data_IF_609392132566
#
_entry.id   IF_609392132566
#
_cell.length_a   1.000
_cell.length_b   1.000
_cell.length_c   1.000
_cell.angle_alpha   90.00
_cell.angle_beta   90.00
_cell.angle_gamma   90.00
#
_symmetry.space_group_name_H-M   'P 1'
#
loop_
_entity.id
_entity.type
_entity.pdbx_description
1 polymer ?
#
# COMPACT_ATOMS: atom_id res chain seq x y z
N UNK A 1 -5.26 -14.92 4.79
CA UNK A 1 -4.22 -14.21 5.06
C UNK A 1 -3.28 -13.98 3.87
N UNK A 2 -2.83 -15.55 3.93
CA UNK A 2 -1.86 -15.68 2.47
C UNK A 2 -2.24 -15.52 1.32
N UNK A 3 -3.34 -16.05 0.67
CA UNK A 3 -4.17 -15.43 -0.64
C UNK A 3 -4.12 -14.28 -1.11
N UNK A 4 -4.25 -13.37 -0.38
CA UNK A 4 -4.13 -11.44 -0.87
C UNK A 4 -2.44 -11.18 -1.12
N UNK A 5 -1.59 -11.50 0.01
CA UNK A 5 -0.74 -11.54 -0.41
C UNK A 5 -0.14 -12.03 -1.77
N UNK A 6 0.10 -13.14 -2.33
CA UNK A 6 -0.09 -13.35 -3.47
C UNK A 6 -0.53 -13.27 -4.14
N UNK A 7 -1.51 -12.67 -4.56
CA UNK A 7 -2.23 -12.08 -5.63
C UNK A 7 -1.82 -10.03 -5.62
N UNK A 8 -1.52 -9.71 -4.68
CA UNK A 8 -0.67 -8.80 -4.75
C UNK A 8 0.91 -8.30 -5.51
N UNK A 9 1.45 -9.71 -4.98
CA UNK A 9 3.02 -9.95 -5.51
C UNK A 9 2.65 -10.75 -6.59
N UNK A 10 1.46 -10.97 -7.24
CA UNK A 10 1.16 -11.10 -9.06
C UNK A 10 1.62 -9.98 -9.29
N UNK A 11 2.20 -9.15 -10.00
CA UNK A 11 2.71 -7.63 -10.20
C UNK A 11 2.52 -8.34 -11.94
N UNK A 12 1.44 -7.31 -13.17
CA UNK A 12 1.38 -7.39 -14.57
C UNK A 12 2.81 -7.12 -14.46
N UNK A 13 2.98 -7.51 -15.24
CA UNK A 13 4.53 -7.81 -16.36
C UNK A 13 4.64 -6.57 -17.10
N UNK A 14 5.54 -5.16 -16.83
CA UNK A 14 5.98 -3.97 -17.28
C UNK A 14 5.14 -2.93 -16.66
N UNK A 15 5.23 -2.71 -15.50
CA UNK A 15 5.27 -1.33 -14.79
C UNK A 15 6.00 -1.42 -13.73
N UNK A 16 7.33 -0.25 -13.99
CA UNK A 16 8.32 0.51 -13.13
C UNK A 16 7.83 0.92 -11.85
N UNK A 17 7.03 0.17 -10.90
CA UNK A 17 6.38 0.74 -9.80
C UNK A 17 7.17 0.87 -8.46
N UNK A 18 7.00 2.45 -8.53
CA UNK A 18 8.24 2.99 -7.16
C UNK A 18 8.22 2.18 -6.32
N UNK A 19 9.61 1.99 -5.76
CA UNK A 19 9.51 1.38 -4.56
C UNK A 19 9.12 1.69 -3.44
N UNK A 20 8.66 3.04 -3.07
CA UNK A 20 8.03 3.57 -2.11
C UNK A 20 6.23 3.10 -2.00
N UNK A 21 5.92 2.78 -3.40
CA UNK A 21 4.97 2.49 -3.82
C UNK A 21 4.57 1.07 -3.24
N UNK A 22 5.49 0.56 -3.44
CA UNK A 22 5.66 -1.73 -3.25
C UNK A 22 5.62 -1.34 -2.10
N UNK A 23 6.36 -0.67 -0.84
CA UNK A 23 6.77 -0.68 0.26
C UNK A 23 5.00 -0.60 1.35
N UNK A 24 4.66 0.79 1.00
CA UNK A 24 2.99 1.00 0.94
C UNK A 24 1.91 -0.29 0.87
N UNK A 25 1.96 -0.66 -0.57
CA UNK A 25 1.31 -2.00 -0.54
C UNK A 25 1.19 -3.29 -0.06
N UNK A 26 2.40 -3.80 0.22
CA UNK A 26 2.91 -4.87 1.03
C UNK A 26 2.76 -4.58 2.80
N UNK A 27 2.94 -3.66 2.87
CA UNK A 27 2.52 -3.09 4.51
C UNK A 27 1.12 -3.26 4.50
N UNK A 28 0.47 -2.41 3.61
CA UNK A 28 -0.99 -2.31 3.87
C UNK A 28 -1.56 -3.66 3.99
N UNK A 29 -1.24 -4.87 2.76
CA UNK A 29 -1.89 -6.19 2.59
C UNK A 29 -0.88 -6.74 3.96
N UNK A 30 -0.31 -6.88 4.37
CA UNK A 30 0.36 -7.42 5.99
C UNK A 30 0.21 -7.68 6.75
N UNK A 31 -0.46 -6.27 7.24
CA UNK A 31 -0.80 -5.53 8.40
C UNK A 31 -2.38 -5.58 8.66
N UNK A 32 -3.30 -5.98 7.42
CA UNK A 32 -4.48 -6.79 7.33
C UNK A 32 -5.48 -5.93 6.41
N UNK A 33 -5.27 -4.66 6.08
CA UNK A 33 -5.82 -3.88 5.87
C UNK A 33 -6.58 -3.79 4.52
N UNK A 34 -6.18 -4.84 3.79
CA UNK A 34 -6.54 -5.63 2.49
C UNK A 34 -7.57 -6.52 3.27
N UNK A 35 -7.81 -6.78 4.40
CA UNK A 35 -8.80 -7.76 4.77
C UNK A 35 -10.35 -7.99 4.28
N UNK A 36 -10.77 -6.96 4.65
CA UNK A 36 -12.22 -6.83 3.91
C UNK A 36 -12.45 -7.03 2.50
N UNK A 37 -11.38 -6.63 1.28
CA UNK A 37 -11.27 -7.34 0.05
C UNK A 37 -11.17 -8.11 -0.53
N UNK A 38 -12.46 -8.38 -1.47
CA UNK A 38 -12.73 -9.45 -2.10
C UNK A 38 -11.21 -10.33 -3.10
N UNK A 39 -11.07 -11.02 -2.97
CA UNK A 39 -9.49 -11.28 -3.94
C UNK A 39 -9.65 -11.21 -5.40
N UNK A 40 -10.91 -11.33 -6.15
CA UNK A 40 -11.10 -10.52 -7.48
C UNK A 40 -10.87 -9.15 -7.52
N UNK A 41 -10.93 -8.29 -6.31
CA UNK A 41 -10.97 -7.00 -6.83
C UNK A 41 -9.55 -6.51 -5.84
N UNK A 42 -8.94 -7.34 -5.54
CA UNK A 42 -7.56 -6.75 -4.93
C UNK A 42 -6.64 -6.28 -5.37
N UNK A 43 -6.71 -5.89 -7.13
CA UNK A 43 -6.34 -4.60 -7.88
C UNK A 43 -6.95 -3.64 -8.35
N UNK A 44 -8.36 -3.50 -8.20
CA UNK A 44 -8.50 -2.23 -8.06
C UNK A 44 -8.60 -1.78 -6.78
N UNK A 45 -8.39 -1.92 -5.44
CA UNK A 45 -8.21 -1.72 -4.44
C UNK A 45 -6.52 -1.27 -4.03
N UNK A 46 -5.88 -2.09 -4.89
CA UNK A 46 -4.23 -1.61 -5.19
C UNK A 46 -4.02 -0.15 -5.81
N UNK A 47 -5.09 -0.27 -7.18
CA UNK A 47 -4.83 0.91 -7.65
C UNK A 47 -5.13 2.50 -7.17
N UNK A 48 -6.40 2.06 -6.52
CA UNK A 48 -6.96 3.59 -5.62
C UNK A 48 -6.17 3.56 -4.61
N UNK A 49 -5.43 3.07 -3.76
CA UNK A 49 -4.75 2.75 -2.92
C UNK A 49 -3.49 3.44 -3.13
N UNK A 50 -2.94 3.20 -4.10
CA UNK A 50 -1.84 4.35 -4.87
C UNK A 50 -2.39 5.35 -5.07
N UNK A 51 -3.49 5.46 -5.40
CA UNK A 51 -4.09 6.90 -6.07
C UNK A 51 -4.28 7.82 -4.92
N UNK A 52 -4.66 6.95 -3.74
CA UNK A 52 -4.80 8.02 -2.38
C UNK A 52 -3.20 8.77 -1.76
N UNK A 53 -2.50 7.50 -1.86
CA UNK A 53 -1.34 7.42 -1.16
C UNK A 53 -0.21 8.30 -1.72
N UNK A 54 -0.33 8.67 -2.99
CA UNK A 54 0.69 9.16 -3.66
C UNK A 54 -0.47 10.82 -3.66
N UNK A 55 -1.79 11.21 -3.93
CA UNK A 55 -2.13 12.63 -3.60
C UNK A 55 -1.86 13.24 -1.92
N UNK A 56 -2.42 12.24 -0.93
CA UNK A 56 -2.10 12.70 0.02
C UNK A 56 -1.20 12.64 1.04
N UNK A 57 -0.34 11.51 0.81
CA UNK A 57 0.74 11.26 1.18
C UNK A 57 2.34 11.30 0.14
N UNK A 58 2.75 12.21 -0.50
CA UNK A 58 3.50 12.39 -1.06
C UNK A 58 4.95 12.53 -0.53
N UNK A 59 4.73 13.23 0.78
CA UNK A 59 5.80 13.39 1.22
C UNK A 59 6.71 12.24 2.28
N UNK A 60 5.54 11.43 2.17
CA UNK A 60 5.77 10.08 3.34
C UNK A 60 6.63 9.52 2.22
N UNK A 61 5.88 8.90 0.95
CA UNK A 61 6.53 8.27 -0.17
C UNK A 61 8.00 8.72 -0.63
N UNK A 62 8.26 9.90 -0.40
CA UNK A 62 9.08 10.68 -0.82
C UNK A 62 10.17 9.83 0.18
N UNK A 63 9.99 10.20 1.34
CA UNK A 63 11.19 9.45 2.44
C UNK A 63 11.14 7.65 2.41
N UNK A 64 10.37 7.36 2.16
CA UNK A 64 10.24 6.05 1.57
C UNK A 64 11.08 5.59 0.62
N UNK A 65 10.81 6.37 -0.41
CA UNK A 65 11.48 5.85 -1.77
C UNK A 65 13.10 5.80 -1.60
N UNK A 66 13.73 7.01 -0.77
CA UNK A 66 15.05 7.47 -0.43
C UNK A 66 15.71 6.22 0.86
N UNK A 67 14.62 5.09 0.86
CA UNK A 67 15.24 4.31 1.88
C UNK A 67 15.06 4.73 3.58
N UNK A 68 14.55 5.89 3.84
CA UNK A 68 14.21 6.17 5.19
C UNK A 68 12.80 5.40 5.37
N UNK A 69 12.98 4.72 7.03
CA UNK A 69 12.10 3.91 7.44
C UNK A 69 12.16 3.96 8.81
N UNK A 70 11.89 5.01 9.99
CA UNK A 70 11.75 4.81 11.08
C UNK A 70 10.11 4.62 11.89
N UNK A 71 9.97 4.81 13.04
CA UNK A 71 9.01 4.72 14.01
C UNK A 71 7.85 5.52 13.28
N UNK A 72 8.30 6.74 13.22
CA UNK A 72 7.55 7.82 12.77
C UNK A 72 6.61 7.38 11.62
N UNK A 73 7.68 6.82 10.23
CA UNK A 73 7.07 6.64 8.94
C UNK A 73 6.27 5.53 9.13
N UNK A 74 6.46 4.36 10.10
CA UNK A 74 5.59 3.36 10.17
C UNK A 74 4.48 3.39 11.11
N UNK A 75 4.63 5.22 11.92
CA UNK A 75 3.20 5.56 12.12
C UNK A 75 2.41 6.28 10.92
N UNK A 76 3.03 7.13 10.44
CA UNK A 76 1.96 7.90 9.53
C UNK A 76 1.89 6.93 7.99
N UNK A 77 2.22 5.66 7.77
CA UNK A 77 1.99 4.82 7.34
C UNK A 77 0.96 3.92 7.71
N UNK A 78 0.99 3.77 8.96
CA UNK A 78 -0.01 3.36 9.64
C UNK A 78 -1.72 3.97 9.81
N UNK A 79 -1.42 5.24 9.57
CA UNK A 79 -2.66 6.14 9.58
C UNK A 79 -3.08 5.88 8.49
N UNK A 80 -2.69 6.22 7.53
CA UNK A 80 -2.44 6.79 6.23
C UNK A 80 -3.64 5.44 5.85
N UNK A 81 -3.04 4.26 5.91
CA UNK A 81 -3.80 2.54 5.49
C UNK A 81 -4.93 2.63 6.18
N UNK A 82 -5.46 3.37 7.58
CA UNK A 82 -6.09 2.92 8.61
C UNK A 82 -7.46 4.15 8.30
N UNK A 83 -6.71 5.17 7.78
CA UNK A 83 -7.75 6.34 7.04
C UNK A 83 -8.76 6.03 6.17
N UNK A 84 -7.56 4.54 5.21
CA UNK A 84 -8.24 4.58 3.77
C UNK A 84 -8.72 3.88 4.00
N UNK A 85 -8.51 2.37 5.22
CA UNK A 85 -9.64 1.32 5.11
C UNK A 85 -10.68 1.78 6.17
N UNK A 86 -11.27 2.68 6.27
CA UNK A 86 -12.33 3.26 7.35
C UNK A 86 -13.15 3.80 6.06
N UNK A 87 -12.59 4.56 5.23
CA UNK A 87 -13.36 5.13 3.68
C UNK A 87 -13.82 4.08 2.85
N UNK A 88 -13.36 2.72 2.87
CA UNK A 88 -13.65 1.77 1.76
C UNK A 88 -13.90 0.68 2.36
#
# INVERSE_FOLDING_TARGET
>A
MGQRLVEVLKQPQYQPMPVANQVAIIYAVSNGFANAVEVKDIRAWEEKFHANINKHHKALLGKIGKGEWDEKIEGELKSACEDYAHQH
#
